data_IF_237323203228
#
_entry.id   IF_237323203228
#
_cell.length_a   1.000
_cell.length_b   1.000
_cell.length_c   1.000
_cell.angle_alpha   90.00
_cell.angle_beta   90.00
_cell.angle_gamma   90.00
#
_symmetry.space_group_name_H-M   'P 1'
#
loop_
_entity.id
_entity.type
_entity.pdbx_description
1 polymer ?
#
# COMPACT_ATOMS: atom_id res chain seq x y z
N UNK A 1 -18.65 -5.46 -3.82
CA UNK A 1 -18.02 -6.86 -3.71
C UNK A 1 -16.71 -6.31 -4.56
N UNK A 2 -15.26 -6.98 -3.91
CA UNK A 2 -14.08 -6.88 -5.03
C UNK A 2 -13.51 -7.61 -4.33
N UNK A 3 -12.68 -8.86 -5.79
CA UNK A 3 -11.47 -8.83 -4.82
C UNK A 3 -9.95 -8.68 -5.55
N UNK A 4 -9.18 -8.45 -5.01
CA UNK A 4 -8.05 -7.95 -6.03
C UNK A 4 -8.10 -6.71 -6.63
N UNK A 5 -8.43 -5.70 -5.62
CA UNK A 5 -8.48 -4.47 -6.51
C UNK A 5 -7.43 -3.83 -5.81
N UNK A 6 -7.18 -2.54 -7.17
CA UNK A 6 -5.76 -2.30 -7.02
C UNK A 6 -5.81 -0.89 -7.87
N UNK A 7 -5.38 0.03 -6.57
CA UNK A 7 -5.13 1.56 -6.89
C UNK A 7 -3.25 1.89 -6.89
N UNK A 8 -2.68 2.46 -7.74
CA UNK A 8 -1.08 1.79 -7.72
C UNK A 8 -1.10 3.19 -8.68
N UNK A 9 0.19 3.81 -8.07
CA UNK A 9 1.16 4.16 -9.62
C UNK A 9 2.71 3.57 -9.39
N UNK A 10 3.28 3.90 -10.78
CA UNK A 10 4.85 3.64 -10.90
C UNK A 10 5.70 4.87 -11.12
N UNK A 11 6.91 4.51 -10.35
CA UNK A 11 7.76 5.50 -10.14
C UNK A 11 9.25 4.80 -10.04
N UNK A 12 10.39 5.08 -10.85
CA UNK A 12 11.76 4.54 -10.42
C UNK A 12 12.62 5.32 -9.72
N UNK A 13 13.09 4.42 -8.91
CA UNK A 13 13.64 5.08 -7.83
C UNK A 13 15.36 4.63 -7.60
N UNK A 14 16.22 5.40 -7.65
CA UNK A 14 17.81 5.15 -7.61
C UNK A 14 17.94 4.90 -6.49
N UNK A 15 18.90 4.23 -6.06
CA UNK A 15 19.57 3.48 -4.82
C UNK A 15 19.03 4.37 -3.61
N UNK A 16 18.55 3.48 -2.38
CA UNK A 16 18.46 4.25 -1.60
C UNK A 16 17.80 3.79 -0.47
N UNK A 17 18.01 4.53 0.58
CA UNK A 17 16.68 4.47 1.78
C UNK A 17 15.18 5.41 1.58
N UNK A 18 14.24 5.30 1.59
CA UNK A 18 13.11 6.02 1.38
C UNK A 18 12.13 5.58 2.56
N UNK A 19 11.17 6.75 2.98
CA UNK A 19 10.12 6.67 4.02
C UNK A 19 9.30 6.95 2.98
N UNK A 20 7.85 6.40 2.76
CA UNK A 20 6.45 6.58 2.12
C UNK A 20 5.51 6.97 3.84
N UNK A 21 4.71 7.94 3.28
CA UNK A 21 3.79 8.32 4.31
C UNK A 21 2.69 8.16 3.24
N UNK A 22 2.03 7.34 3.88
CA UNK A 22 0.30 6.97 3.57
C UNK A 22 -0.75 8.03 4.07
N UNK A 23 -1.22 8.81 3.83
CA UNK A 23 -2.18 9.56 4.34
C UNK A 23 -3.37 9.34 4.04
N UNK A 24 -4.32 8.91 4.96
CA UNK A 24 -5.77 8.95 4.93
C UNK A 24 -6.69 9.16 5.66
N UNK A 25 -8.33 9.85 5.17
CA UNK A 25 -8.92 10.26 6.02
C UNK A 25 -10.06 9.34 7.02
N UNK A 26 -9.94 8.08 6.73
CA UNK A 26 -10.68 6.60 7.22
C UNK A 26 -10.68 5.52 6.20
N UNK A 27 -11.17 4.97 7.33
CA UNK A 27 -11.36 3.56 6.27
C UNK A 27 -12.34 2.25 7.68
N UNK A 28 -12.84 1.45 6.68
CA UNK A 28 -13.82 0.94 7.27
C UNK A 28 -13.24 -1.25 6.54
N UNK A 29 -12.58 -1.86 7.29
CA UNK A 29 -12.54 -2.98 6.54
C UNK A 29 -12.58 -4.24 7.56
N UNK A 30 -13.72 -4.74 7.11
CA UNK A 30 -14.84 -5.82 7.48
C UNK A 30 -14.12 -7.34 7.66
N UNK A 31 -14.81 -8.19 8.34
CA UNK A 31 -14.08 -9.17 8.84
C UNK A 31 -14.37 -10.09 7.51
N UNK A 32 -13.43 -10.84 7.13
CA UNK A 32 -13.31 -11.27 5.74
C UNK A 32 -12.72 -10.64 4.44
N UNK A 33 -12.52 -8.94 5.10
CA UNK A 33 -11.47 -8.24 3.71
C UNK A 33 -10.35 -7.89 3.84
N UNK A 34 -9.74 -7.53 3.12
CA UNK A 34 -8.34 -7.00 3.70
C UNK A 34 -8.14 -5.78 2.69
N UNK A 35 -7.04 -5.27 3.52
CA UNK A 35 -6.56 -3.81 2.84
C UNK A 35 -5.00 -4.16 3.32
N UNK A 36 -4.28 -3.62 2.02
CA UNK A 36 -2.68 -2.99 2.37
C UNK A 36 -2.47 -1.99 1.52
N UNK A 37 -1.31 -1.21 1.78
CA UNK A 37 -0.89 -0.46 1.16
C UNK A 37 0.41 -1.44 0.82
N UNK A 38 1.10 -1.62 -0.90
CA UNK A 38 2.10 -2.53 -0.92
C UNK A 38 3.35 -1.30 -2.04
N UNK A 39 4.87 -1.93 -1.63
CA UNK A 39 5.41 -1.24 -2.22
C UNK A 39 6.58 -2.86 -3.04
N UNK A 40 6.39 -2.43 -4.46
CA UNK A 40 6.92 -3.69 -5.07
C UNK A 40 7.49 -3.62 -6.11
N UNK A 41 8.67 -3.87 -6.22
CA UNK A 41 9.54 -4.37 -7.78
C UNK A 41 8.61 -4.24 -9.04
N UNK A 42 8.39 -3.75 -10.29
CA UNK A 42 8.01 -4.09 -11.49
C UNK A 42 7.15 -2.97 -11.66
N UNK A 43 6.31 -3.08 -12.58
CA UNK A 43 5.03 -2.23 -12.89
C UNK A 43 3.87 -2.37 -12.33
N UNK A 44 3.58 -3.50 -10.94
CA UNK A 44 2.65 -3.77 -10.65
C UNK A 44 2.44 -4.53 -9.74
N UNK A 45 1.25 -3.75 -8.61
CA UNK A 45 1.61 -4.44 -7.08
C UNK A 45 1.02 -5.85 -6.97
N UNK A 46 1.36 -6.64 -6.36
CA UNK A 46 0.88 -8.15 -6.04
C UNK A 46 -0.65 -8.04 -5.53
N UNK A 47 -1.03 -9.83 -6.35
CA UNK A 47 -2.37 -9.60 -5.54
C UNK A 47 -2.63 -9.79 -3.89
N UNK A 48 -3.60 -10.22 -3.72
CA UNK A 48 -3.92 -9.27 -2.01
C UNK A 48 -3.17 -11.05 -1.67
N UNK A 49 -3.38 -11.73 -2.13
CA UNK A 49 -2.51 -13.08 -1.29
C UNK A 49 -1.22 -13.23 -1.67
N UNK A 50 -0.39 -12.22 -2.04
CA UNK A 50 0.97 -12.39 -2.43
C UNK A 50 2.09 -11.19 -1.95
N UNK A 51 1.03 -10.15 -1.03
CA UNK A 51 1.54 -8.93 -0.76
C UNK A 51 2.60 -9.45 0.34
N UNK A 52 2.17 -10.16 1.50
CA UNK A 52 3.30 -10.28 2.07
C UNK A 52 4.69 -11.18 1.49
N UNK A 53 4.63 -11.75 0.57
CA UNK A 53 5.47 -12.78 -0.04
C UNK A 53 6.20 -12.01 -1.07
N UNK A 54 5.54 -10.90 -2.15
CA UNK A 54 6.20 -10.74 -2.88
C UNK A 54 6.05 -8.84 -2.88
N UNK A 55 6.04 -7.96 -1.60
CA UNK A 55 6.58 -6.82 -1.80
C UNK A 55 8.11 -6.32 -1.21
N UNK A 56 8.07 -5.20 -1.36
CA UNK A 56 9.44 -4.92 -1.23
C UNK A 56 9.01 -4.07 0.62
N UNK A 57 8.21 -3.73 0.81
CA UNK A 57 7.33 -3.65 1.93
C UNK A 57 6.11 -3.06 1.91
N UNK A 58 5.41 -3.61 2.75
CA UNK A 58 4.02 -3.73 3.04
C UNK A 58 2.96 -3.03 4.45
N UNK A 59 2.03 -2.79 4.61
CA UNK A 59 1.41 -2.15 5.55
C UNK A 59 -0.21 -2.77 5.30
N UNK A 60 -0.15 -4.00 6.62
CA UNK A 60 -1.56 -4.27 6.51
C UNK A 60 -2.59 -3.38 7.11
N UNK A 61 -3.70 -2.94 7.23
CA UNK A 61 -4.61 -1.89 7.23
C UNK A 61 -5.37 -3.15 9.34
N UNK A 62 -5.59 -4.41 8.89
CA UNK A 62 -6.06 -5.24 9.08
C UNK A 62 -7.79 -5.03 9.18
N UNK A 63 -8.78 -5.58 10.51
CA UNK A 63 -10.14 -5.61 10.27
C UNK A 63 -10.32 -4.10 11.17
N UNK A 64 -11.45 -3.53 11.22
CA UNK A 64 -11.62 -2.76 11.86
C UNK A 64 -12.24 -1.46 11.40
N UNK A 65 -12.50 -0.07 11.83
CA UNK A 65 -12.74 1.13 11.11
C UNK A 65 -11.83 2.05 12.22
N UNK A 66 -11.90 3.24 11.18
CA UNK A 66 -10.71 4.43 12.01
C UNK A 66 -11.54 5.75 10.89
N UNK A 67 -12.42 6.41 11.62
CA UNK A 67 -12.84 7.70 11.39
C UNK A 67 -12.26 8.90 11.41
N UNK A 68 -10.76 8.74 11.61
CA UNK A 68 -10.14 9.71 11.90
C UNK A 68 -9.13 10.07 10.87
N UNK A 69 -8.65 10.74 10.35
CA UNK A 69 -7.49 11.21 9.87
C UNK A 69 -6.01 10.33 10.47
N UNK A 70 -5.52 10.06 9.12
CA UNK A 70 -4.35 9.30 9.82
C UNK A 70 -2.84 9.25 8.99
N UNK A 71 -2.33 9.26 9.65
CA UNK A 71 -0.97 8.53 8.48
C UNK A 71 -0.17 7.08 8.81
N UNK A 72 0.07 6.42 7.85
CA UNK A 72 0.83 5.24 8.00
C UNK A 72 1.82 5.82 7.26
N UNK A 73 3.49 5.17 8.07
CA UNK A 73 4.66 4.81 7.28
C UNK A 73 5.34 3.58 6.65
N UNK A 74 5.81 3.73 5.98
CA UNK A 74 6.47 2.28 5.41
C UNK A 74 7.93 2.86 4.95
N UNK A 75 8.75 2.20 5.27
CA UNK A 75 10.03 2.76 4.93
C UNK A 75 10.68 1.13 4.34
N UNK A 76 11.56 1.25 3.41
CA UNK A 76 12.32 0.62 2.35
C UNK A 76 13.27 1.03 2.10
N UNK A 77 14.48 -0.24 1.46
CA UNK A 77 15.18 0.14 0.85
C UNK A 77 15.42 0.12 -0.82
N UNK A 78 16.23 0.42 -1.32
CA UNK A 78 16.46 0.19 -3.06
C UNK A 78 18.15 0.15 -2.76
N UNK A 79 18.04 -1.53 -3.32
CA UNK A 79 19.82 -2.23 -3.36
C UNK A 79 20.21 -1.83 -5.00
N UNK A 80 19.58 -1.51 -6.18
CA UNK A 80 19.97 -1.55 -7.42
C UNK A 80 19.71 -0.28 -7.13
N UNK A 81 20.82 0.28 -8.29
CA UNK A 81 21.39 1.05 -9.13
C UNK A 81 19.80 1.90 -9.15
N UNK A 82 19.09 1.53 -9.85
CA UNK A 82 17.97 2.17 -10.48
C UNK A 82 16.85 0.93 -10.34
N UNK A 83 15.31 1.18 -10.00
CA UNK A 83 14.42 0.36 -9.69
C UNK A 83 12.94 0.87 -10.05
N UNK A 84 12.13 0.23 -11.37
CA UNK A 84 11.28 -0.09 -11.39
C UNK A 84 10.09 -0.47 -10.18
N UNK A 85 9.04 0.33 -9.18
CA UNK A 85 8.55 0.31 -8.31
C UNK A 85 6.48 0.56 -8.40
N UNK A 86 6.37 -0.13 -8.27
CA UNK A 86 4.77 -0.19 -8.01
C UNK A 86 4.30 0.54 -6.48
N UNK A 87 3.28 1.43 -6.17
CA UNK A 87 3.06 1.63 -5.26
C UNK A 87 1.76 2.11 -4.77
N UNK A 88 0.87 1.30 -4.22
CA UNK A 88 -0.42 1.40 -3.74
C UNK A 88 -1.20 0.30 -3.39
N UNK A 89 -2.90 0.61 -3.45
CA UNK A 89 -3.21 0.07 -2.22
C UNK A 89 -4.13 -1.38 -3.25
N UNK A 90 -4.16 -2.26 -2.23
CA UNK A 90 -4.28 -3.72 -2.62
C UNK A 90 -5.26 -3.97 -1.93
N UNK A 91 -6.42 -4.77 -2.34
CA UNK A 91 -7.60 -4.59 -1.32
C UNK A 91 -8.39 -6.16 -2.17
N UNK A 92 -8.79 -6.81 -0.87
CA UNK A 92 -10.26 -7.67 -1.05
C UNK A 92 -11.94 -7.21 -0.34
N UNK A 93 -12.74 -6.90 -0.91
CA UNK A 93 -13.42 -6.61 0.35
C UNK A 93 -14.88 -6.75 0.05
N UNK A 94 -15.33 -7.25 1.23
CA UNK A 94 -16.65 -7.75 1.36
C UNK A 94 -17.35 -6.28 1.37
N UNK A 95 -19.04 -6.45 1.40
CA UNK A 95 -19.89 -5.53 1.56
C UNK A 95 -19.67 -4.76 2.76
N UNK A 96 -20.04 -3.27 2.60
CA UNK A 96 -19.60 -2.00 3.37
C UNK A 96 -18.24 -2.12 4.04
N UNK A 97 -17.67 -2.75 3.50
CA UNK A 97 -15.69 -2.08 3.73
C UNK A 97 -15.67 -0.62 2.79
N UNK A 98 -14.64 0.45 3.06
CA UNK A 98 -14.23 1.23 2.31
C UNK A 98 -13.04 1.33 3.09
N UNK A 99 -12.17 2.67 1.94
CA UNK A 99 -11.53 3.40 2.03
C UNK A 99 -11.17 4.60 1.81
N UNK A 100 -10.36 5.55 2.52
CA UNK A 100 -10.14 7.22 1.79
C UNK A 100 -8.91 7.15 1.89
N UNK A 101 -8.02 7.45 1.35
CA UNK A 101 -6.67 8.13 0.89
C UNK A 101 -6.59 9.79 0.42
N UNK A 102 -5.87 9.97 1.24
CA UNK A 102 -5.77 11.95 1.06
C UNK A 102 -4.51 12.06 0.32
N UNK A 103 -3.68 11.24 0.11
CA UNK A 103 -2.06 11.84 -0.20
C UNK A 103 -1.06 10.66 0.03
N UNK A 104 -0.24 10.88 -0.44
CA UNK A 104 0.82 10.22 -0.24
C UNK A 104 2.29 10.85 -0.28
N UNK A 105 3.39 10.77 -0.05
CA UNK A 105 4.61 11.32 0.54
C UNK A 105 5.99 10.37 0.76
N UNK A 106 6.62 10.28 -0.43
CA UNK A 106 7.93 9.70 -0.40
C UNK A 106 9.16 10.30 -0.53
N UNK A 107 9.57 10.34 0.41
CA UNK A 107 10.81 10.90 0.95
C UNK A 107 12.57 10.28 0.87
N UNK A 108 13.54 10.28 0.66
CA UNK A 108 14.72 9.94 0.23
C UNK A 108 15.17 10.29 1.90
N UNK A 109 15.83 9.44 2.52
CA UNK A 109 16.03 9.11 4.17
C UNK A 109 17.32 9.90 3.91
#
# INVERSE_FOLDING_TARGET
DFTNGKLYQTTTLPKGSYKLTVNFKEYGVKAGSSLYFAVAAGNEVPDVDDVESNSIAYHDFGTGENKTPSECVIEFEIKEDTQEVALGFVASFSANSWFRATGLKLELK
#
